data_IF_350592625678
#
_entry.id   IF_350592625678
#
_cell.length_a   1.000
_cell.length_b   1.000
_cell.length_c   1.000
_cell.angle_alpha   90.00
_cell.angle_beta   90.00
_cell.angle_gamma   90.00
#
_symmetry.space_group_name_H-M   'P 1'
#
loop_
_entity.id
_entity.type
_entity.pdbx_description
1 polymer ?
#
# COMPACT_ATOMS: atom_id res chain seq x y z
N UNK A 1 15.01 -6.02 1.88
CA UNK A 1 14.77 -5.75 0.76
C UNK A 1 14.14 -4.09 0.70
N UNK A 2 14.67 -3.37 0.51
CA UNK A 2 13.45 -2.08 -0.18
C UNK A 2 13.01 -2.26 -1.39
N UNK A 3 11.73 -1.63 -1.38
CA UNK A 3 10.62 -1.68 -2.53
C UNK A 3 10.12 0.29 -2.46
N UNK A 4 10.14 0.98 -3.92
CA UNK A 4 9.98 2.14 -3.54
C UNK A 4 8.33 1.97 -4.33
N UNK A 5 7.32 2.85 -3.87
CA UNK A 5 5.98 3.08 -4.14
C UNK A 5 5.65 4.02 -4.30
N UNK A 6 5.89 4.86 -5.48
CA UNK A 6 5.94 6.78 -6.14
C UNK A 6 3.91 6.46 -6.05
N UNK A 7 3.95 7.52 -5.03
CA UNK A 7 2.58 7.59 -5.12
C UNK A 7 2.13 7.92 -6.60
N UNK A 8 2.51 8.83 -7.56
CA UNK A 8 2.23 9.84 -8.21
C UNK A 8 1.70 8.59 -9.40
N UNK A 9 2.51 7.66 -9.43
CA UNK A 9 2.08 6.09 -10.63
C UNK A 9 1.08 5.94 -10.38
N UNK A 10 0.03 5.87 -9.18
CA UNK A 10 -0.81 5.44 -8.45
C UNK A 10 -2.78 6.20 -8.78
N UNK A 11 -3.62 5.92 -8.56
CA UNK A 11 -4.95 6.75 -8.93
C UNK A 11 -5.49 5.70 -7.66
N UNK A 12 -5.97 6.24 -6.83
CA UNK A 12 -6.98 6.13 -5.77
C UNK A 12 -7.92 5.62 -6.10
N UNK A 13 -8.79 4.53 -6.01
CA UNK A 13 -10.35 3.74 -6.48
C UNK A 13 -11.37 4.11 -4.94
N UNK A 14 -12.09 5.07 -4.54
CA UNK A 14 -12.72 5.43 -3.85
C UNK A 14 -13.72 4.46 -3.79
N UNK A 15 -14.65 3.79 -4.80
CA UNK A 15 -15.27 3.07 -4.50
C UNK A 15 -15.46 1.60 -4.33
N UNK A 16 -13.53 1.30 -3.42
CA UNK A 16 -13.21 0.10 -3.21
C UNK A 16 -13.04 0.44 -1.83
N UNK A 17 -12.57 1.74 -1.66
CA UNK A 17 -11.90 1.99 -0.57
C UNK A 17 -12.73 2.27 0.59
N UNK A 18 -12.46 1.75 1.94
CA UNK A 18 -13.34 2.69 3.37
C UNK A 18 -12.26 2.68 4.40
N UNK A 19 -12.51 2.93 5.12
CA UNK A 19 -11.47 4.03 6.46
C UNK A 19 -10.27 3.03 6.70
N UNK A 20 -9.25 3.59 6.81
CA UNK A 20 -7.77 2.69 6.63
C UNK A 20 -7.48 1.52 5.59
N UNK A 21 -8.35 1.66 4.88
CA UNK A 21 -8.46 0.45 3.71
C UNK A 21 -8.74 1.22 2.63
N UNK A 22 -7.32 1.16 1.79
CA UNK A 22 -7.44 2.16 0.63
C UNK A 22 -6.90 1.07 -0.57
N UNK A 23 -7.69 1.24 -1.56
CA UNK A 23 -7.16 0.84 -3.08
C UNK A 23 -7.06 1.74 -3.79
N UNK A 24 -5.70 1.62 -4.74
CA UNK A 24 -4.56 1.94 -5.79
C UNK A 24 -4.69 1.30 -6.93
N UNK A 25 -4.88 1.71 -7.63
CA UNK A 25 -4.50 1.37 -9.15
C UNK A 25 -3.02 2.07 -10.48
N UNK A 26 -2.07 1.29 -10.47
CA UNK A 26 -1.02 1.81 -11.24
C UNK A 26 -1.31 2.21 -12.30
N UNK A 27 -1.34 3.69 -12.78
CA UNK A 27 -1.76 3.99 -13.84
C UNK A 27 -1.10 3.30 -15.42
N UNK A 28 -0.17 2.87 -15.64
CA UNK A 28 0.01 1.98 -16.97
C UNK A 28 0.37 0.27 -16.76
N UNK A 29 0.80 0.26 -15.29
CA UNK A 29 0.34 -1.71 -15.60
C UNK A 29 -0.99 -2.18 -15.25
N UNK A 30 -1.82 -1.24 -14.47
CA UNK A 30 -2.89 -1.83 -14.03
C UNK A 30 -2.66 -2.73 -12.38
N UNK A 31 -1.41 -2.83 -11.64
CA UNK A 31 -0.88 -3.58 -10.40
C UNK A 31 -2.25 -2.75 -9.67
N UNK A 32 -2.77 -4.06 -8.87
CA UNK A 32 -4.00 -2.93 -7.69
C UNK A 32 -3.46 -3.49 -6.67
N UNK A 33 -2.72 -2.26 -5.73
CA UNK A 33 -2.48 -2.27 -4.08
C UNK A 33 -3.17 -2.07 -3.48
N UNK A 34 -3.12 -2.77 -2.29
CA UNK A 34 -4.10 -2.21 -1.21
C UNK A 34 -3.19 -2.05 -0.06
N UNK A 35 -3.65 -0.80 0.36
CA UNK A 35 -3.01 -0.09 1.78
C UNK A 35 -3.76 -0.19 3.34
N UNK A 36 -3.46 -0.83 4.26
CA UNK A 36 -4.39 -0.94 5.38
C UNK A 36 -3.29 -0.37 6.24
N UNK A 37 -3.99 0.81 7.09
CA UNK A 37 -3.68 1.65 7.90
C UNK A 37 -3.53 1.14 9.68
N UNK A 38 -3.10 0.26 10.32
CA UNK A 38 -3.60 -0.40 11.58
C UNK A 38 -3.01 0.85 12.53
N UNK A 39 -3.83 1.64 12.84
CA UNK A 39 -4.12 3.04 13.67
C UNK A 39 -3.04 2.60 14.98
N UNK A 40 -3.46 1.01 15.63
CA UNK A 40 -2.90 0.38 17.16
C UNK A 40 -1.43 0.84 16.93
N UNK A 41 -0.82 -0.20 15.75
CA UNK A 41 0.49 -0.46 15.60
C UNK A 41 1.29 0.65 14.78
N UNK A 42 0.64 1.88 14.35
CA UNK A 42 1.30 2.73 13.71
C UNK A 42 1.90 2.35 12.41
N UNK A 43 1.24 1.45 11.83
CA UNK A 43 1.86 0.94 10.48
C UNK A 43 0.73 1.03 9.21
N UNK A 44 1.18 1.01 7.87
CA UNK A 44 0.58 1.10 6.86
C UNK A 44 1.26 -0.17 6.12
N UNK A 45 0.34 -0.90 5.53
CA UNK A 45 0.60 -2.33 5.30
C UNK A 45 0.55 -2.35 3.67
N UNK A 46 0.99 -2.37 2.76
CA UNK A 46 1.06 -2.53 1.16
C UNK A 46 0.62 -4.17 0.67
N UNK A 47 -0.36 -4.39 -0.04
CA UNK A 47 -0.28 -5.64 -0.50
C UNK A 47 -0.51 -6.07 -2.20
N UNK A 48 -0.40 -6.41 -2.97
CA UNK A 48 -0.23 -6.80 -4.35
C UNK A 48 -2.01 -7.22 -4.24
N UNK A 49 -2.92 -6.65 -4.76
CA UNK A 49 -3.90 -7.62 -4.73
C UNK A 49 -5.14 -7.51 -7.16
N UNK A 50 -3.78 -7.69 -7.10
CA UNK A 50 -4.16 -7.55 -8.79
C UNK A 50 -4.87 -8.67 -9.02
N UNK A 51 -4.38 -9.99 -8.08
CA UNK A 51 -5.43 -11.28 -8.54
C UNK A 51 -6.00 -11.38 -7.18
N UNK A 52 -7.15 -11.58 -6.97
CA UNK A 52 -7.64 -11.99 -5.33
C UNK A 52 -7.64 -13.30 -4.88
N UNK A 53 -7.02 -14.55 -6.05
CA UNK A 53 -6.57 -15.65 -6.08
C UNK A 53 -5.24 -15.71 -5.42
N UNK A 54 -4.38 -14.68 -5.37
CA UNK A 54 -3.11 -15.00 -5.59
C UNK A 54 -2.54 -13.44 -5.08
N UNK A 55 -2.79 -13.14 -3.75
CA UNK A 55 -1.94 -11.90 -3.23
C UNK A 55 -0.90 -11.58 -2.50
N UNK A 56 0.08 -10.69 -2.81
CA UNK A 56 1.66 -10.37 -2.29
C UNK A 56 1.92 -9.60 -1.38
N UNK A 57 2.01 -9.96 -0.62
CA UNK A 57 2.38 -8.88 0.84
C UNK A 57 4.16 -8.16 0.15
N UNK A 58 3.54 -6.72 0.58
CA UNK A 58 4.78 -6.08 -0.45
C UNK A 58 5.94 -5.46 0.66
N UNK A 59 5.33 -5.04 1.67
CA UNK A 59 5.87 -4.35 2.81
C UNK A 59 4.86 -3.91 3.65
N UNK A 60 5.74 -2.80 4.76
CA UNK A 60 4.85 -1.66 5.81
C UNK A 60 6.17 -0.85 5.78
N UNK A 61 5.50 0.45 6.25
CA UNK A 61 5.91 1.36 7.02
C UNK A 61 5.58 2.19 8.43
N UNK A 62 6.04 2.79 8.45
CA UNK A 62 5.25 3.69 9.90
C UNK A 62 4.05 4.79 9.43
N UNK A 63 3.14 5.01 9.93
CA UNK A 63 1.91 5.52 9.68
C UNK A 63 2.58 7.20 10.05
N UNK A 64 2.93 7.79 11.05
CA UNK A 64 3.56 8.55 11.21
C UNK A 64 3.93 9.53 10.78
N UNK A 65 4.48 9.34 9.02
CA UNK A 65 4.98 10.29 8.09
C UNK A 65 4.04 10.80 7.29
N UNK A 66 2.52 10.22 6.98
CA UNK A 66 1.78 10.89 6.12
C UNK A 66 2.42 9.96 4.82
N UNK A 67 2.59 8.76 4.98
CA UNK A 67 3.29 7.98 3.97
C UNK A 67 1.83 6.84 3.42
N UNK A 68 1.08 7.50 2.69
CA UNK A 68 -0.18 6.91 1.92
C UNK A 68 -0.03 7.27 0.90
N UNK A 69 -0.13 6.13 -0.31
CA UNK A 69 -0.24 6.56 -1.34
C UNK A 69 -1.14 7.08 -2.31
N UNK A 70 -1.98 8.22 -1.22
CA UNK A 70 -2.81 9.26 -1.41
C UNK A 70 -1.93 10.48 -1.64
N UNK A 71 -0.89 10.59 -1.01
CA UNK A 71 0.09 11.54 -0.92
C UNK A 71 0.86 11.50 -2.98
N UNK A 72 1.51 12.01 -3.55
CA UNK A 72 2.15 12.12 -4.47
C UNK A 72 4.07 11.99 -4.42
N UNK A 73 3.93 11.18 -3.20
CA UNK A 73 5.15 11.19 -2.51
C UNK A 73 5.37 9.89 -2.64
N UNK A 74 7.08 9.69 -2.49
CA UNK A 74 7.78 8.12 -2.29
C UNK A 74 7.58 7.69 -1.29
N UNK A 75 6.80 6.32 -1.28
CA UNK A 75 7.18 5.53 0.39
C UNK A 75 8.12 4.06 0.16
N UNK A 76 8.87 3.97 1.18
CA UNK A 76 9.45 3.21 0.85
C UNK A 76 9.22 1.94 1.94
N UNK A 77 8.82 1.31 1.48
CA UNK A 77 8.10 -0.54 2.13
C UNK A 77 9.36 -1.30 2.61
N UNK A 78 9.61 -1.54 3.42
CA UNK A 78 10.07 -2.43 4.32
C UNK A 78 9.68 -3.54 4.06
N UNK A 79 10.27 -4.63 3.53
CA UNK A 79 9.88 -6.41 3.77
C UNK A 79 10.00 -6.46 5.24
N UNK A 80 9.13 -6.75 6.35
CA UNK A 80 9.39 -7.36 6.87
C UNK A 80 8.61 -8.83 6.81
N UNK A 81 9.33 -9.85 6.94
CA UNK A 81 8.27 -11.05 7.25
C UNK A 81 7.97 -11.01 8.61
N UNK A 82 6.66 -11.07 8.94
CA UNK A 82 5.61 -11.45 9.61
C UNK A 82 6.01 -12.71 10.28
N UNK A 83 6.67 -13.09 11.39
CA UNK A 83 7.00 -14.34 11.72
C UNK A 83 5.73 -14.67 12.74
N UNK A 84 4.93 -15.02 12.42
CA UNK A 84 3.44 -15.83 13.14
C UNK A 84 3.82 -16.85 14.04
#
# INVERSE_FOLDING_TARGET
MKLILDGKDFEHIPEMSCYNNNYFKHRETGIVIYEHCDENYQVNEYTDVTNPEKTYFLGCCSCHNGESLSYNEEIEVEFKIQYT
#
